data_IF_176492362926
#
_entry.id   IF_176492362926
#
_cell.length_a   1.000
_cell.length_b   1.000
_cell.length_c   1.000
_cell.angle_alpha   90.00
_cell.angle_beta   90.00
_cell.angle_gamma   90.00
#
_symmetry.space_group_name_H-M   'P 1'
#
loop_
_entity.id
_entity.type
_entity.pdbx_description
1 polymer ?
#
# COMPACT_ATOMS: atom_id res chain seq x y z
N UNK A 1 36.82 -23.83 -1.67
CA UNK A 1 36.97 -25.08 -2.18
C UNK A 1 36.97 -24.97 -3.74
N UNK A 2 37.84 -25.15 -4.82
CA UNK A 2 37.89 -25.04 -5.99
C UNK A 2 37.24 -26.58 -6.42
N UNK A 3 35.99 -26.20 -7.29
CA UNK A 3 35.37 -26.69 -8.70
C UNK A 3 36.12 -26.55 -9.63
N UNK A 4 36.50 -27.69 -10.04
CA UNK A 4 37.02 -27.88 -11.53
C UNK A 4 36.38 -28.76 -12.67
N UNK A 5 35.85 -28.14 -13.35
CA UNK A 5 35.51 -29.42 -14.89
C UNK A 5 36.88 -30.49 -15.20
N UNK A 6 36.01 -31.91 -14.82
CA UNK A 6 36.98 -33.07 -15.16
C UNK A 6 37.84 -33.18 -16.17
N UNK A 7 39.26 -32.70 -16.48
CA UNK A 7 39.86 -32.67 -17.80
C UNK A 7 39.93 -33.84 -18.33
N UNK A 8 40.46 -34.62 -17.66
CA UNK A 8 40.29 -36.34 -17.63
C UNK A 8 39.94 -37.27 -16.68
N UNK A 9 38.76 -37.83 -17.93
CA UNK A 9 37.96 -39.10 -16.57
C UNK A 9 37.77 -40.41 -17.44
N UNK A 10 38.15 -41.15 -16.28
CA UNK A 10 38.59 -42.92 -16.95
C UNK A 10 36.74 -42.90 -17.70
N UNK A 11 37.82 -44.17 -18.89
CA UNK A 11 36.60 -44.48 -19.68
C UNK A 11 35.05 -45.22 -19.03
N UNK A 12 35.26 -45.80 -17.76
CA UNK A 12 34.25 -46.32 -17.70
C UNK A 12 32.83 -44.95 -16.97
N UNK A 13 33.68 -43.94 -16.63
CA UNK A 13 32.74 -43.24 -15.97
C UNK A 13 32.24 -42.39 -17.08
N UNK A 14 32.77 -42.17 -17.94
CA UNK A 14 32.44 -41.51 -18.92
C UNK A 14 31.08 -42.18 -19.88
N UNK A 15 31.47 -43.68 -19.92
CA UNK A 15 30.64 -44.58 -20.67
C UNK A 15 29.18 -43.99 -20.09
N UNK A 16 29.30 -44.70 -18.56
CA UNK A 16 28.27 -44.01 -17.20
C UNK A 16 27.69 -42.84 -17.58
N UNK A 17 28.39 -41.70 -17.39
CA UNK A 17 27.93 -40.36 -17.69
C UNK A 17 26.94 -39.85 -18.80
N UNK A 18 27.69 -40.82 -20.05
CA UNK A 18 26.71 -40.53 -21.16
C UNK A 18 25.46 -41.29 -21.49
N UNK A 19 24.95 -42.31 -21.15
CA UNK A 19 24.44 -42.74 -20.94
C UNK A 19 23.29 -42.36 -19.99
N UNK A 20 23.90 -41.89 -19.17
CA UNK A 20 22.87 -41.37 -18.22
C UNK A 20 22.38 -40.33 -18.71
N UNK A 21 23.60 -39.08 -19.61
CA UNK A 21 22.49 -38.33 -20.57
C UNK A 21 21.30 -38.56 -21.57
N UNK A 22 22.01 -39.84 -22.01
CA UNK A 22 21.01 -40.59 -23.28
C UNK A 22 19.52 -40.96 -22.63
N UNK A 23 19.33 -41.31 -21.31
CA UNK A 23 18.15 -41.93 -20.63
C UNK A 23 17.35 -40.79 -19.79
N UNK A 24 18.20 -39.65 -19.48
CA UNK A 24 17.77 -38.25 -18.75
C UNK A 24 17.11 -37.41 -19.78
N UNK A 25 17.76 -37.28 -20.79
CA UNK A 25 17.51 -36.10 -21.70
C UNK A 25 17.94 -34.79 -21.05
N UNK A 26 18.36 -34.56 -20.26
CA UNK A 26 19.10 -33.19 -19.60
C UNK A 26 19.94 -32.77 -19.21
N UNK A 27 20.19 -31.95 -19.46
CA UNK A 27 21.58 -30.72 -19.44
C UNK A 27 22.74 -31.17 -17.93
N UNK A 28 23.01 -32.27 -17.93
CA UNK A 28 24.10 -33.02 -16.58
C UNK A 28 25.47 -32.52 -16.95
N UNK A 29 26.33 -32.48 -15.38
CA UNK A 29 27.66 -31.62 -15.07
C UNK A 29 27.88 -32.76 -14.20
N UNK A 30 29.90 -33.01 -14.66
CA UNK A 30 30.15 -34.14 -14.24
C UNK A 30 31.28 -33.26 -13.81
N UNK A 31 30.91 -33.24 -12.16
CA UNK A 31 32.29 -32.68 -10.90
C UNK A 31 33.19 -33.60 -10.62
N UNK A 32 34.18 -33.62 -10.40
CA UNK A 32 35.48 -34.52 -9.91
C UNK A 32 35.58 -33.66 -8.27
N UNK A 33 35.42 -34.48 -7.42
CA UNK A 33 35.97 -33.63 -6.04
C UNK A 33 36.67 -34.94 -5.26
N UNK A 34 37.68 -34.57 -4.93
CA UNK A 34 39.00 -35.77 -4.08
C UNK A 34 38.90 -37.17 -4.66
N UNK A 35 38.79 -36.78 -6.34
CA UNK A 35 38.62 -38.47 -6.88
C UNK A 35 37.31 -38.85 -7.06
N UNK A 36 36.29 -38.12 -6.77
CA UNK A 36 35.08 -38.81 -6.73
C UNK A 36 34.75 -38.27 -7.40
N UNK A 37 33.54 -38.52 -8.81
CA UNK A 37 32.97 -38.12 -9.69
C UNK A 37 30.97 -37.90 -9.56
N UNK A 38 30.67 -37.05 -9.01
CA UNK A 38 29.17 -36.19 -8.94
C UNK A 38 28.91 -35.60 -10.21
N UNK A 39 27.29 -36.31 -10.28
CA UNK A 39 26.61 -35.65 -11.36
C UNK A 39 25.13 -34.74 -11.11
N UNK A 40 25.74 -33.46 -11.66
CA UNK A 40 24.78 -32.83 -11.32
C UNK A 40 23.55 -32.20 -12.43
N UNK A 41 22.33 -32.20 -12.37
CA UNK A 41 21.38 -31.59 -13.64
C UNK A 41 21.69 -30.29 -13.66
N UNK A 42 22.06 -29.32 -14.29
CA UNK A 42 22.18 -28.07 -14.37
C UNK A 42 21.03 -27.25 -15.27
N UNK A 43 21.13 -25.83 -14.76
CA UNK A 43 20.01 -25.26 -15.78
C UNK A 43 21.04 -23.81 -15.74
N UNK A 44 20.80 -22.90 -17.01
CA UNK A 44 21.46 -21.30 -16.51
C UNK A 44 20.01 -20.48 -16.48
N UNK A 45 20.38 -20.13 -15.39
CA UNK A 45 19.03 -18.32 -15.14
C UNK A 45 19.26 -17.30 -14.98
N UNK A 46 18.85 -16.35 -14.98
CA UNK A 46 19.20 -15.17 -14.45
C UNK A 46 19.17 -14.78 -13.47
N UNK A 47 19.86 -13.88 -12.49
CA UNK A 47 19.76 -14.12 -11.10
C UNK A 47 20.28 -12.59 -10.62
N UNK A 48 19.41 -11.61 -10.29
CA UNK A 48 19.45 -10.40 -9.92
C UNK A 48 19.54 -9.67 -8.42
N UNK A 49 20.29 -10.36 -8.08
CA UNK A 49 20.94 -10.38 -6.83
C UNK A 49 22.71 -10.03 -7.42
N UNK A 50 22.61 -11.01 -8.57
CA UNK A 50 24.28 -11.02 -9.35
C UNK A 50 24.44 -10.19 -10.63
N UNK A 51 23.72 -9.50 -10.94
CA UNK A 51 23.20 -8.76 -11.94
C UNK A 51 23.73 -9.80 -12.92
N UNK A 52 23.60 -11.07 -13.39
CA UNK A 52 23.93 -12.06 -14.66
C UNK A 52 23.38 -13.57 -14.70
N UNK A 53 24.40 -14.11 -15.50
CA UNK A 53 23.48 -15.31 -15.46
C UNK A 53 24.12 -16.12 -14.52
N UNK A 54 23.48 -16.71 -13.92
CA UNK A 54 24.25 -17.86 -12.66
C UNK A 54 23.77 -19.48 -12.97
N UNK A 55 24.33 -20.49 -13.11
CA UNK A 55 24.30 -21.81 -13.33
C UNK A 55 23.61 -22.25 -11.82
N UNK A 56 22.58 -22.57 -11.92
CA UNK A 56 21.97 -23.39 -10.86
C UNK A 56 22.09 -25.30 -10.68
N UNK A 57 22.85 -25.61 -10.13
CA UNK A 57 22.66 -27.59 -10.13
C UNK A 57 21.83 -28.20 -9.21
N UNK A 58 21.02 -28.86 -9.23
CA UNK A 58 20.80 -30.23 -8.30
C UNK A 58 22.01 -31.34 -8.28
N UNK A 59 22.31 -31.98 -7.31
CA UNK A 59 22.74 -33.23 -7.26
C UNK A 59 21.71 -34.45 -7.31
N UNK A 60 22.71 -35.38 -8.49
CA UNK A 60 21.47 -36.56 -8.49
C UNK A 60 22.35 -37.84 -7.98
N UNK A 61 23.72 -37.84 -8.06
CA UNK A 61 24.04 -38.42 -7.22
C UNK A 61 25.78 -39.10 -7.56
N UNK A 62 26.48 -39.77 -7.55
CA UNK A 62 27.97 -40.28 -7.91
C UNK A 62 28.16 -41.79 -8.41
N UNK A 63 29.18 -41.41 -9.75
CA UNK A 63 29.51 -42.72 -10.28
C UNK A 63 30.85 -42.83 -9.63
N UNK A 64 30.75 -44.32 -8.68
CA UNK A 64 31.77 -44.47 -8.48
C UNK A 64 33.00 -45.08 -9.40
N UNK A 65 34.17 -46.13 -8.68
CA UNK A 65 35.22 -46.07 -9.60
C UNK A 65 34.98 -47.31 -10.63
N UNK A 66 34.23 -48.18 -10.34
CA UNK A 66 33.91 -49.59 -10.88
C UNK A 66 33.20 -48.92 -12.20
N UNK A 67 32.49 -47.64 -12.28
CA UNK A 67 31.31 -47.32 -13.28
C UNK A 67 29.75 -47.63 -12.94
N UNK A 68 29.86 -48.03 -11.62
CA UNK A 68 28.19 -47.85 -11.19
C UNK A 68 28.03 -46.62 -10.49
N UNK A 69 26.41 -46.08 -10.70
CA UNK A 69 25.62 -45.28 -10.49
C UNK A 69 24.73 -45.26 -9.16
N UNK A 70 25.43 -44.45 -7.97
CA UNK A 70 24.43 -44.27 -6.95
C UNK A 70 23.95 -43.18 -7.08
N UNK A 71 22.59 -42.98 -7.21
CA UNK A 71 21.36 -42.18 -6.47
C UNK A 71 21.40 -41.73 -4.82
N UNK A 72 21.15 -40.20 -5.01
CA UNK A 72 21.59 -39.44 -3.99
C UNK A 72 20.21 -39.78 -3.22
N UNK A 73 20.54 -40.41 -1.51
CA UNK A 73 19.76 -40.62 -0.84
C UNK A 73 19.28 -39.32 0.11
N UNK A 74 18.27 -38.92 -0.56
CA UNK A 74 17.77 -37.78 0.39
C UNK A 74 17.38 -37.44 2.27
N UNK A 75 18.13 -37.69 3.05
CA UNK A 75 18.01 -37.84 4.50
C UNK A 75 16.71 -37.23 4.84
N UNK A 76 15.92 -36.17 4.54
CA UNK A 76 15.01 -35.48 5.25
C UNK A 76 13.80 -34.69 4.08
N UNK A 77 12.78 -34.23 5.00
CA UNK A 77 11.40 -34.06 3.86
C UNK A 77 11.48 -32.79 3.40
N UNK A 78 13.06 -32.47 2.44
CA UNK A 78 12.89 -31.59 1.39
C UNK A 78 11.88 -32.01 -0.18
N UNK A 79 10.94 -31.34 -0.19
CA UNK A 79 10.50 -31.70 -1.27
C UNK A 79 10.66 -32.73 -2.56
N UNK A 80 9.41 -33.66 -2.49
CA UNK A 80 9.33 -34.27 -3.92
C UNK A 80 9.31 -33.82 -5.44
N UNK A 81 10.80 -33.49 -5.83
CA UNK A 81 11.10 -32.84 -6.77
C UNK A 81 11.87 -33.43 -7.50
N UNK A 82 11.06 -33.53 -8.88
CA UNK A 82 11.37 -34.71 -10.16
C UNK A 82 12.54 -34.23 -11.26
N UNK A 83 12.63 -32.97 -11.04
CA UNK A 83 13.53 -31.98 -11.85
C UNK A 83 14.38 -30.97 -11.63
N UNK A 84 15.25 -30.79 -12.24
CA UNK A 84 15.77 -28.79 -12.50
C UNK A 84 14.78 -27.74 -12.12
N UNK A 85 13.77 -27.81 -13.18
CA UNK A 85 12.63 -27.03 -13.21
C UNK A 85 11.69 -26.72 -11.83
N UNK A 86 11.19 -28.11 -11.44
CA UNK A 86 10.74 -28.19 -10.13
C UNK A 86 11.57 -27.68 -8.99
N UNK A 87 13.04 -27.81 -8.83
CA UNK A 87 13.99 -27.34 -8.31
C UNK A 87 14.11 -25.87 -7.96
N UNK A 88 14.05 -25.23 -9.30
CA UNK A 88 14.35 -23.85 -9.45
C UNK A 88 12.77 -23.30 -8.70
N UNK A 89 11.66 -23.64 -9.35
CA UNK A 89 10.73 -23.30 -8.75
C UNK A 89 10.57 -23.76 -7.00
N UNK A 90 10.46 -24.80 -6.39
CA UNK A 90 10.64 -24.55 -5.09
C UNK A 90 11.46 -23.79 -4.59
N UNK A 91 12.36 -23.29 -5.34
CA UNK A 91 13.94 -22.95 -4.69
C UNK A 91 13.69 -21.50 -4.50
N UNK A 92 12.49 -21.17 -5.80
CA UNK A 92 12.07 -19.99 -6.17
C UNK A 92 10.61 -19.58 -4.92
N UNK A 93 9.91 -20.43 -4.80
CA UNK A 93 8.66 -20.34 -3.40
C UNK A 93 9.51 -20.56 -2.18
N UNK A 94 10.64 -20.72 -2.01
CA UNK A 94 11.33 -21.01 -0.77
C UNK A 94 11.92 -19.41 -0.60
N UNK A 95 12.45 -19.08 -1.92
CA UNK A 95 13.42 -17.41 -1.88
C UNK A 95 12.78 -16.46 -1.62
N UNK A 96 10.96 -16.71 -2.07
CA UNK A 96 10.10 -15.78 -1.88
C UNK A 96 9.80 -15.80 -0.65
N UNK A 97 9.78 -16.65 -0.07
CA UNK A 97 9.48 -16.84 1.23
C UNK A 97 10.49 -16.10 2.33
N UNK A 98 11.83 -16.67 1.85
CA UNK A 98 13.07 -16.07 2.56
C UNK A 98 13.52 -14.90 2.30
N UNK A 99 13.57 -13.98 0.84
CA UNK A 99 14.18 -12.35 0.35
C UNK A 99 13.41 -11.76 1.10
N UNK A 100 13.23 -11.26 2.23
CA UNK A 100 13.36 -10.35 3.28
C UNK A 100 11.70 -9.72 3.18
N UNK A 101 11.08 -9.77 4.34
CA UNK A 101 9.94 -9.03 4.55
C UNK A 101 9.91 -7.57 4.40
N UNK A 102 11.16 -7.02 3.93
CA UNK A 102 11.14 -5.38 3.36
C UNK A 102 11.40 -4.64 2.18
N UNK A 103 11.22 -4.16 1.69
CA UNK A 103 12.10 -3.50 0.46
C UNK A 103 13.26 -3.28 0.74
N UNK A 104 13.91 -3.32 -0.48
CA UNK A 104 15.32 -2.49 -0.35
C UNK A 104 15.74 -1.21 -0.51
N UNK A 105 16.60 -0.80 -0.31
CA UNK A 105 16.57 1.40 -0.44
C UNK A 105 16.20 1.60 -1.64
N UNK A 106 16.40 1.03 -3.05
CA UNK A 106 16.15 1.27 -3.88
C UNK A 106 13.89 0.67 -4.08
N UNK A 107 13.71 0.43 -3.69
CA UNK A 107 12.47 -0.19 -3.91
C UNK A 107 11.86 0.85 -3.34
N UNK A 108 12.37 0.99 -1.46
CA UNK A 108 11.97 2.46 -1.12
C UNK A 108 11.90 3.47 -1.28
N UNK A 109 12.79 3.79 -1.93
CA UNK A 109 12.60 4.92 -3.25
C UNK A 109 12.09 5.09 -4.68
N UNK A 110 11.49 3.69 -5.32
CA UNK A 110 10.65 3.37 -5.89
C UNK A 110 8.96 4.14 -5.03
N UNK A 111 8.75 3.63 -4.12
CA UNK A 111 7.71 3.59 -3.75
C UNK A 111 7.18 5.21 -2.76
N UNK A 112 8.49 5.71 -2.62
CA UNK A 112 8.44 7.44 -2.26
C UNK A 112 8.24 7.71 -3.82
N UNK A 113 8.72 7.89 -4.66
CA UNK A 113 8.25 8.76 -5.81
C UNK A 113 7.17 8.26 -6.56
N UNK A 114 6.47 7.02 -6.66
CA UNK A 114 4.97 7.05 -6.89
C UNK A 114 4.41 6.87 -6.09
N UNK A 115 4.53 7.48 -4.58
CA UNK A 115 3.72 8.20 -3.84
C UNK A 115 3.26 9.30 -3.57
N UNK A 116 4.41 10.28 -4.11
CA UNK A 116 4.51 11.58 -5.18
C UNK A 116 3.84 11.67 -5.79
N UNK A 117 4.55 11.08 -6.97
CA UNK A 117 3.42 11.22 -8.47
C UNK A 117 3.35 9.65 -8.93
N UNK A 118 2.14 9.29 -9.21
CA UNK A 118 2.14 7.65 -9.34
C UNK A 118 1.61 7.60 -11.07
N UNK A 119 2.06 9.06 -11.41
CA UNK A 119 1.80 9.29 -13.25
C UNK A 119 3.62 9.45 -14.20
N UNK A 120 4.55 9.11 -12.76
CA UNK A 120 5.95 9.16 -12.71
C UNK A 120 6.39 7.89 -13.96
N UNK A 121 6.75 8.27 -15.38
CA UNK A 121 7.45 7.19 -16.36
C UNK A 121 8.53 6.51 -15.95
N UNK A 122 8.57 5.23 -15.84
CA UNK A 122 9.66 4.38 -16.18
C UNK A 122 11.20 5.55 -16.48
N UNK A 123 11.14 6.17 -17.42
CA UNK A 123 12.44 6.68 -18.14
C UNK A 123 13.10 7.92 -16.95
N UNK A 124 11.52 8.44 -16.34
CA UNK A 124 12.18 9.54 -15.45
C UNK A 124 12.16 8.82 -13.84
N UNK A 125 12.12 7.40 -13.53
CA UNK A 125 12.01 6.94 -12.53
C UNK A 125 13.37 6.07 -12.30
N UNK A 126 13.90 5.51 -13.53
CA UNK A 126 15.53 5.08 -13.31
C UNK A 126 16.03 6.08 -13.86
N UNK A 127 16.35 7.16 -14.23
CA UNK A 127 17.59 8.37 -14.58
C UNK A 127 17.67 8.74 -12.85
N UNK A 128 16.23 9.28 -12.58
CA UNK A 128 16.70 9.50 -11.04
C UNK A 128 17.46 8.69 -10.06
N UNK A 129 17.35 7.34 -9.86
CA UNK A 129 17.88 5.78 -9.52
C UNK A 129 19.05 5.28 -9.08
N UNK A 130 19.58 6.01 -11.23
CA UNK A 130 20.91 5.57 -11.41
C UNK A 130 21.13 4.11 -12.12
N UNK A 131 20.15 3.21 -12.40
CA UNK A 131 19.65 2.18 -13.37
C UNK A 131 19.01 1.99 -14.49
N UNK A 132 18.91 0.89 -15.15
CA UNK A 132 18.81 0.62 -16.74
C UNK A 132 16.57 0.82 -16.81
N UNK A 133 16.06 1.34 -17.55
CA UNK A 133 14.67 1.13 -17.69
C UNK A 133 13.85 -0.14 -17.67
N UNK A 134 14.68 -0.85 -17.64
CA UNK A 134 14.46 -2.55 -17.83
C UNK A 134 14.51 -2.79 -16.33
N UNK A 135 15.57 -2.61 -15.95
CA UNK A 135 15.59 -2.95 -14.63
C UNK A 135 14.66 -2.16 -13.63
N UNK A 136 14.31 -1.19 -13.75
CA UNK A 136 13.00 -0.08 -13.20
C UNK A 136 11.53 -0.67 -13.40
N UNK A 137 11.23 -0.69 -14.85
CA UNK A 137 9.82 -1.41 -15.21
C UNK A 137 10.00 -2.70 -14.22
N UNK A 138 11.03 -3.85 -14.45
CA UNK A 138 10.45 -4.83 -13.21
C UNK A 138 10.91 -4.66 -12.06
N UNK A 139 11.31 -3.93 -11.52
CA UNK A 139 11.15 -3.59 -9.93
C UNK A 139 9.97 -3.15 -9.44
N UNK A 140 9.47 -1.78 -10.85
CA UNK A 140 8.17 -1.51 -10.09
C UNK A 140 6.98 -2.92 -10.39
N UNK A 141 6.65 -3.06 -11.16
CA UNK A 141 5.98 -5.11 -11.49
C UNK A 141 5.85 -5.58 -10.43
N UNK A 142 6.97 -5.78 -10.03
CA UNK A 142 7.53 -6.69 -8.86
C UNK A 142 6.65 -6.28 -7.21
N UNK A 143 7.03 -4.92 -7.24
CA UNK A 143 6.13 -3.98 -6.35
C UNK A 143 4.83 -4.15 -6.20
N UNK A 144 4.33 -3.47 -7.46
CA UNK A 144 2.81 -3.73 -7.16
C UNK A 144 2.00 -4.97 -7.08
N UNK A 145 2.46 -6.24 -7.52
CA UNK A 145 2.51 -7.89 -7.39
C UNK A 145 2.26 -7.51 -6.06
N UNK A 146 3.24 -7.95 -5.27
CA UNK A 146 3.53 -8.05 -4.27
C UNK A 146 2.89 -7.19 -3.33
N UNK A 147 2.68 -5.95 -3.10
CA UNK A 147 2.09 -5.21 -2.24
C UNK A 147 0.26 -4.69 -2.84
N UNK A 148 0.41 -4.91 -4.18
CA UNK A 148 -0.74 -5.02 -4.40
C UNK A 148 -1.11 -3.50 -4.56
N UNK A 149 -0.44 -2.78 -5.16
CA UNK A 149 -0.35 -1.39 -5.75
C UNK A 149 -1.53 -1.19 -6.67
N UNK A 150 -2.32 -0.11 -6.21
CA UNK A 150 -3.38 0.62 -7.12
C UNK A 150 -2.80 2.20 -7.26
N UNK A 151 -2.70 2.27 -8.73
CA UNK A 151 -2.78 3.89 -8.48
C UNK A 151 -4.04 4.74 -8.84
N UNK A 152 -4.31 5.35 -8.05
CA UNK A 152 -5.42 6.55 -7.79
C UNK A 152 -5.42 8.08 -7.55
N UNK A 153 -6.25 8.82 -7.48
CA UNK A 153 -6.33 9.93 -7.48
C UNK A 153 -6.56 10.21 -5.94
N UNK A 154 -5.36 11.15 -5.27
CA UNK A 154 -6.12 11.70 -4.16
C UNK A 154 -6.93 13.24 -3.96
N UNK A 155 -7.63 12.77 -3.99
CA UNK A 155 -8.93 14.40 -4.37
C UNK A 155 -9.19 15.02 -2.86
N UNK A 156 -8.70 16.49 -3.10
CA UNK A 156 -9.00 17.54 -1.77
C UNK A 156 -10.62 17.93 -1.80
N UNK A 157 -11.21 16.98 -0.62
CA UNK A 157 -12.58 17.62 -0.15
C UNK A 157 -13.40 19.10 0.14
N UNK A 158 -12.01 19.58 0.57
CA UNK A 158 -12.81 20.72 0.77
C UNK A 158 -12.71 21.71 -0.41
N UNK A 159 -12.44 21.72 -1.78
CA UNK A 159 -12.82 22.13 -3.07
C UNK A 159 -14.53 21.84 -3.85
N UNK A 160 -14.53 20.89 -3.02
CA UNK A 160 -15.95 20.19 -3.15
C UNK A 160 -16.70 20.83 -1.61
N UNK A 161 -17.04 21.36 -0.75
CA UNK A 161 -17.85 21.47 0.31
C UNK A 161 -17.75 20.59 1.56
N UNK A 162 -16.86 19.53 1.09
CA UNK A 162 -17.02 18.37 2.09
C UNK A 162 -15.88 18.32 3.44
N UNK A 163 -16.50 18.22 4.48
CA UNK A 163 -15.86 18.10 5.49
C UNK A 163 -15.46 16.75 6.17
N UNK A 164 -14.72 16.63 6.73
CA UNK A 164 -14.26 14.78 7.55
C UNK A 164 -15.44 14.44 9.00
N UNK A 165 -15.60 13.61 9.13
CA UNK A 165 -16.13 12.83 10.06
C UNK A 165 -16.12 11.46 10.17
N UNK A 166 -16.02 11.78 12.13
CA UNK A 166 -15.62 9.54 12.29
C UNK A 166 -16.88 9.63 12.70
N UNK A 167 -17.30 7.82 13.00
CA UNK A 167 -17.97 7.53 13.70
C UNK A 167 -17.49 6.19 14.58
N UNK A 168 -17.09 5.81 15.77
CA UNK A 168 -17.02 5.03 16.54
C UNK A 168 -18.41 4.16 17.34
N UNK A 169 -18.30 2.92 16.77
CA UNK A 169 -20.28 2.36 16.90
C UNK A 169 -19.41 1.30 17.78
N UNK A 170 -20.31 1.46 18.97
CA UNK A 170 -20.47 0.00 19.77
C UNK A 170 -21.95 -0.44 19.88
N UNK A 171 -21.88 -2.09 19.21
CA UNK A 171 -22.55 -2.77 19.42
C UNK A 171 -23.45 -3.38 21.38
N UNK A 172 -24.36 -3.57 21.65
CA UNK A 172 -25.17 -4.63 22.39
C UNK A 172 -24.42 -5.54 22.20
N UNK A 173 -25.52 -6.45 22.85
CA UNK A 173 -25.07 -7.83 23.39
C UNK A 173 -24.70 -8.59 22.02
N UNK A 174 -26.00 -8.58 21.37
CA UNK A 174 -25.73 -9.07 19.92
C UNK A 174 -25.00 -7.72 18.45
N UNK A 175 -24.63 -8.22 17.85
CA UNK A 175 -24.53 -7.37 16.52
C UNK A 175 -24.42 -7.86 15.27
N UNK A 176 -24.41 -6.77 14.38
CA UNK A 176 -25.11 -7.32 12.82
C UNK A 176 -23.68 -8.39 12.48
N UNK A 177 -23.89 -9.26 11.50
CA UNK A 177 -22.71 -10.27 10.46
C UNK A 177 -21.80 -9.16 9.69
N UNK A 178 -20.72 -9.54 9.19
CA UNK A 178 -19.89 -8.30 8.45
C UNK A 178 -20.98 -8.44 6.86
N UNK A 179 -21.49 -9.11 6.56
CA UNK A 179 -22.11 -8.88 5.26
C UNK A 179 -23.36 -8.30 5.25
N UNK A 180 -24.15 -7.86 6.70
CA UNK A 180 -25.14 -7.35 6.54
C UNK A 180 -24.68 -5.95 7.03
N UNK A 181 -22.99 -5.83 7.61
CA UNK A 181 -22.71 -4.63 7.57
C UNK A 181 -22.49 -4.04 6.71
N UNK A 182 -21.75 -4.95 5.80
CA UNK A 182 -20.89 -4.44 3.70
C UNK A 182 -22.43 -3.84 3.48
N UNK A 183 -23.30 -4.46 3.72
CA UNK A 183 -24.91 -4.60 2.61
C UNK A 183 -25.42 -3.07 2.52
N UNK A 184 -25.32 -2.56 3.92
CA UNK A 184 -25.82 -1.15 4.41
C UNK A 184 -24.68 0.01 4.51
N UNK A 185 -23.65 -0.49 4.77
CA UNK A 185 -22.89 1.15 4.53
C UNK A 185 -22.36 1.08 2.97
N UNK A 186 -21.81 0.05 2.37
CA UNK A 186 -22.18 0.00 0.93
C UNK A 186 -23.10 1.38 0.27
N UNK A 187 -23.73 0.91 0.63
CA UNK A 187 -25.38 1.50 -0.19
C UNK A 187 -24.63 3.54 0.54
N UNK A 188 -24.03 3.90 1.36
CA UNK A 188 -24.05 5.08 2.07
C UNK A 188 -22.77 5.67 1.32
N UNK A 189 -22.93 6.36 0.02
CA UNK A 189 -21.50 7.22 -0.76
C UNK A 189 -20.92 8.03 -0.07
N UNK A 190 -21.47 8.85 1.28
CA UNK A 190 -20.64 9.21 1.68
C UNK A 190 -19.94 8.61 3.50
N UNK A 191 -19.77 7.24 3.16
CA UNK A 191 -18.87 6.52 4.00
C UNK A 191 -17.91 6.33 2.99
N UNK A 192 -17.12 6.44 3.41
CA UNK A 192 -15.36 6.23 2.85
C UNK A 192 -14.78 4.73 2.87
N UNK A 193 -14.58 4.76 4.39
CA UNK A 193 -13.79 3.77 4.60
C UNK A 193 -14.60 3.26 6.13
N UNK A 194 -15.05 1.79 5.98
CA UNK A 194 -15.24 1.15 7.09
C UNK A 194 -14.56 0.03 7.94
N UNK A 195 -14.30 -0.17 9.29
CA UNK A 195 -13.57 -0.94 9.40
C UNK A 195 -14.08 -1.74 10.68
N UNK A 196 -14.05 -3.14 10.62
CA UNK A 196 -14.38 -4.06 11.68
C UNK A 196 -13.34 -4.16 12.79
N UNK A 197 -13.60 -3.73 14.00
CA UNK A 197 -12.82 -3.31 15.03
C UNK A 197 -12.78 -4.82 16.11
N UNK A 198 -11.21 -5.21 16.63
CA UNK A 198 -11.71 -5.22 18.00
C UNK A 198 -11.02 -4.60 19.27
N UNK A 199 -11.84 -4.27 20.23
CA UNK A 199 -11.75 -3.11 20.93
C UNK A 199 -12.90 -2.98 21.89
N UNK A 200 -12.79 -1.33 22.51
CA UNK A 200 -14.11 -1.06 22.85
C UNK A 200 -15.26 -0.42 22.14
N UNK A 201 -15.06 -0.26 20.67
CA UNK A 201 -16.24 -0.76 19.78
C UNK A 201 -15.65 -1.09 18.96
N UNK A 202 -17.04 -1.83 17.98
CA UNK A 202 -17.09 -2.87 17.08
C UNK A 202 -16.61 -2.54 16.08
N UNK A 203 -17.04 -1.12 15.42
CA UNK A 203 -17.35 -0.24 14.21
C UNK A 203 -16.42 0.71 13.94
N UNK A 204 -15.96 1.06 13.25
CA UNK A 204 -15.51 2.62 12.87
C UNK A 204 -15.49 3.10 11.52
N UNK A 205 -16.26 4.42 11.08
CA UNK A 205 -16.26 5.17 10.44
C UNK A 205 -15.73 6.03 9.90
N UNK A 206 -15.25 6.23 8.15
CA UNK A 206 -15.01 7.53 7.88
C UNK A 206 -15.91 8.26 6.90
N UNK A 207 -16.28 9.44 6.95
CA UNK A 207 -17.06 9.94 6.28
C UNK A 207 -17.00 11.55 5.74
N UNK A 208 -17.66 11.95 4.68
CA UNK A 208 -17.07 12.50 4.14
C UNK A 208 -18.59 13.26 4.03
N UNK A 209 -18.76 14.57 4.54
CA UNK A 209 -20.31 15.18 4.24
C UNK A 209 -20.30 16.55 3.85
N UNK A 210 -21.27 17.35 3.73
CA UNK A 210 -21.30 18.99 3.44
C UNK A 210 -21.74 19.77 4.86
N UNK A 211 -21.98 19.32 4.84
CA UNK A 211 -22.84 19.60 6.82
C UNK A 211 -23.11 18.68 7.49
N UNK A 212 -23.51 18.97 8.87
CA UNK A 212 -23.95 18.37 9.97
C UNK A 212 -25.17 17.40 9.50
N UNK A 213 -26.33 18.18 9.07
CA UNK A 213 -27.55 18.06 8.17
C UNK A 213 -27.35 16.62 7.37
N UNK A 214 -26.59 16.84 6.73
CA UNK A 214 -26.91 15.54 5.54
C UNK A 214 -25.84 14.45 5.76
N UNK A 215 -24.89 14.84 7.00
CA UNK A 215 -23.91 13.59 7.59
C UNK A 215 -25.43 12.86 8.74
N UNK A 216 -26.06 13.67 9.40
CA UNK A 216 -26.89 12.72 10.04
C UNK A 216 -27.96 12.13 9.53
N UNK A 217 -28.43 12.71 8.51
CA UNK A 217 -29.17 11.84 7.54
C UNK A 217 -28.97 9.96 6.86
N UNK A 218 -27.15 10.27 6.79
CA UNK A 218 -26.76 9.09 5.79
C UNK A 218 -26.86 8.31 7.38
N UNK A 219 -26.53 8.70 8.58
CA UNK A 219 -26.25 8.09 9.80
C UNK A 219 -27.66 7.33 9.85
N UNK A 220 -28.41 8.40 9.71
CA UNK A 220 -29.72 7.84 9.99
C UNK A 220 -31.10 7.10 9.23
N UNK A 221 -30.48 6.89 8.02
CA UNK A 221 -30.52 6.12 6.71
C UNK A 221 -29.61 4.43 7.28
N UNK A 222 -28.39 4.60 7.73
CA UNK A 222 -27.97 3.42 8.48
C UNK A 222 -28.38 3.06 9.52
N UNK A 223 -28.51 3.62 9.95
CA UNK A 223 -29.37 2.99 11.16
C UNK A 223 -30.49 2.35 11.58
N UNK A 224 -31.52 2.94 10.31
CA UNK A 224 -33.18 2.48 10.15
C UNK A 224 -32.90 1.43 9.31
N UNK A 225 -31.96 0.85 8.71
CA UNK A 225 -32.21 -0.58 7.86
C UNK A 225 -32.16 -1.41 8.70
N UNK A 226 -33.32 -2.45 8.35
CA UNK A 226 -33.66 -3.36 8.90
C UNK A 226 -32.35 -4.59 9.25
N UNK A 227 -31.70 -4.52 8.51
CA UNK A 227 -29.99 -5.07 9.02
C UNK A 227 -29.52 -4.69 9.70
N UNK A 228 -29.44 -3.89 10.59
CA UNK A 228 -29.00 -2.93 11.12
C UNK A 228 -29.74 -2.57 12.63
N UNK A 229 -31.34 -1.75 12.02
CA UNK A 229 -31.68 -1.49 13.58
C UNK A 229 -31.88 -2.10 14.79
N UNK A 230 -31.98 -3.35 14.36
CA UNK A 230 -32.55 -4.46 15.28
C UNK A 230 -31.35 -4.95 16.32
N UNK A 231 -30.43 -4.18 16.30
CA UNK A 231 -29.21 -4.21 17.07
C UNK A 231 -29.25 -3.04 17.92
N UNK A 232 -29.06 -2.84 18.74
CA UNK A 232 -29.25 -1.61 20.16
C UNK A 232 -27.70 -1.72 19.64
N UNK A 233 -27.24 0.20 19.58
CA UNK A 233 -26.11 0.56 19.12
C UNK A 233 -25.76 1.51 19.57
N UNK A 234 -24.30 2.36 20.43
CA UNK A 234 -24.05 3.66 20.44
C UNK A 234 -23.18 4.01 19.34
N UNK A 235 -23.43 5.04 19.06
CA UNK A 235 -22.77 5.82 17.26
C UNK A 235 -22.10 7.21 18.42
N UNK A 236 -21.00 7.37 18.27
CA UNK A 236 -20.30 8.14 18.86
C UNK A 236 -19.45 8.99 17.38
N UNK A 237 -20.16 10.12 17.02
CA UNK A 237 -19.71 11.27 15.80
C UNK A 237 -19.07 12.55 16.18
N UNK A 238 -17.77 12.50 15.79
CA UNK A 238 -16.96 13.88 16.22
C UNK A 238 -16.52 14.52 14.29
N UNK A 239 -16.41 15.49 14.40
CA UNK A 239 -15.53 16.08 13.10
C UNK A 239 -14.16 15.93 13.25
N UNK A 240 -13.64 15.88 12.18
CA UNK A 240 -11.88 15.87 11.98
C UNK A 240 -11.81 17.04 11.33
N UNK A 241 -10.92 17.93 12.41
CA UNK A 241 -10.76 19.25 12.19
C UNK A 241 -9.09 19.34 11.06
N UNK A 242 -8.08 18.86 10.64
CA UNK A 242 -6.77 18.21 10.35
C UNK A 242 -7.07 17.28 10.29
N UNK A 243 -6.12 16.54 8.76
CA UNK A 243 -5.92 15.53 8.21
C UNK A 243 -4.47 15.22 8.37
N UNK A 244 -3.93 14.40 9.01
CA UNK A 244 -2.35 13.76 7.70
C UNK A 244 -3.04 12.47 7.17
N UNK A 245 -1.46 12.12 5.98
CA UNK A 245 -2.52 11.16 5.48
C UNK A 245 -2.91 11.17 4.16
N UNK A 246 -3.85 10.20 3.69
CA UNK A 246 -5.10 9.86 2.83
C UNK A 246 -5.36 9.00 2.85
N UNK A 247 -6.84 9.34 2.34
CA UNK A 247 -7.47 7.95 2.36
C UNK A 247 -8.57 8.09 0.46
N UNK A 248 -8.32 6.79 -0.23
CA UNK A 248 -8.48 6.95 -1.54
C UNK A 248 -10.11 6.74 -1.71
N UNK A 249 -10.95 7.97 -1.74
CA UNK A 249 -12.33 7.62 -2.17
C UNK A 249 -13.08 6.92 -2.94
N UNK A 250 -14.14 6.61 -2.61
CA UNK A 250 -14.82 5.90 -2.84
C UNK A 250 -15.10 6.10 -4.19
N UNK A 251 -15.56 5.03 -5.30
CA UNK A 251 -15.96 5.23 -6.63
C UNK A 251 -17.65 5.80 -6.23
N UNK A 252 -18.25 5.45 -5.39
CA UNK A 252 -19.57 5.58 -5.54
C UNK A 252 -19.47 7.45 -4.70
N UNK A 253 -18.59 7.87 -4.02
CA UNK A 253 -18.86 8.93 -3.51
C UNK A 253 -18.14 9.99 -5.22
N UNK A 254 -17.58 9.48 -6.02
CA UNK A 254 -16.92 10.26 -7.18
C UNK A 254 -18.14 10.38 -7.90
N UNK A 255 -19.28 9.31 -8.08
CA UNK A 255 -20.19 9.55 -8.72
C UNK A 255 -21.02 10.23 -7.97
N UNK A 256 -21.56 10.71 -7.01
CA UNK A 256 -22.19 11.60 -6.57
C UNK A 256 -21.89 13.04 -6.90
N UNK A 257 -20.45 13.08 -7.54
CA UNK A 257 -19.84 14.38 -7.72
C UNK A 257 -20.84 14.58 -8.77
N UNK A 258 -21.51 13.71 -9.70
CA UNK A 258 -21.96 14.49 -11.08
C UNK A 258 -23.26 15.49 -10.40
N UNK A 259 -23.58 15.60 -8.92
CA UNK A 259 -25.15 16.56 -8.58
C UNK A 259 -23.85 17.83 -8.67
N UNK A 260 -22.75 17.91 -8.83
CA UNK A 260 -22.43 19.10 -9.01
C UNK A 260 -21.95 19.70 -9.88
N UNK A 261 -21.97 19.08 -10.90
CA UNK A 261 -21.69 19.74 -12.53
C UNK A 261 -22.51 20.80 -12.47
N UNK A 262 -21.70 21.98 -12.79
CA UNK A 262 -22.78 23.37 -13.43
C UNK A 262 -23.03 23.13 -14.44
N UNK A 263 -24.56 23.39 -14.95
CA UNK A 263 -25.28 23.40 -16.15
C UNK A 263 -25.65 24.73 -16.46
N UNK A 264 -25.34 25.85 -17.58
CA UNK A 264 -25.81 26.70 -17.51
C UNK A 264 -27.51 26.89 -17.71
N UNK A 265 -28.00 27.84 -17.10
CA UNK A 265 -29.60 28.01 -16.84
C UNK A 265 -29.23 29.39 -16.97
N UNK A 266 -30.67 29.87 -16.74
CA UNK A 266 -31.40 31.74 -16.90
C UNK A 266 -31.34 31.78 -15.56
N UNK A 267 -31.47 30.92 -14.42
CA UNK A 267 -30.56 31.31 -13.02
C UNK A 267 -29.56 30.46 -12.31
N UNK A 268 -28.87 30.44 -13.12
CA UNK A 268 -27.42 29.69 -13.29
C UNK A 268 -26.37 30.05 -14.00
N UNK A 269 -26.35 31.76 -14.42
CA UNK A 269 -25.78 32.05 -15.67
C UNK A 269 -24.08 31.63 -15.91
N UNK A 270 -23.18 31.53 -14.26
CA UNK A 270 -22.08 31.61 -14.20
C UNK A 270 -21.87 30.11 -13.29
N UNK A 271 -20.55 29.72 -13.62
CA UNK A 271 -20.42 28.61 -12.42
C UNK A 271 -19.98 29.24 -10.63
N UNK A 272 -20.26 28.27 -9.91
CA UNK A 272 -20.25 29.00 -8.45
C UNK A 272 -18.77 27.98 -7.91
N UNK A 273 -18.08 28.79 -7.00
CA UNK A 273 -17.29 27.84 -6.23
C UNK A 273 -18.06 26.37 -5.92
N UNK A 274 -17.02 25.58 -6.19
CA UNK A 274 -17.70 24.08 -5.19
C UNK A 274 -18.16 23.38 -6.78
N UNK A 275 -19.09 24.25 -7.92
CA UNK A 275 -19.31 23.31 -8.99
C UNK A 275 -18.02 22.98 -9.79
N UNK A 276 -18.35 21.67 -10.75
CA UNK A 276 -17.52 21.02 -11.59
C UNK A 276 -18.06 21.79 -13.25
N UNK A 277 -16.99 21.88 -14.16
CA UNK A 277 -17.59 21.49 -15.62
C UNK A 277 -17.75 20.24 -15.60
N UNK A 278 -18.87 19.29 -16.67
CA UNK A 278 -19.17 18.76 -17.24
C UNK A 278 -17.69 17.57 -17.50
N UNK A 279 -16.92 17.81 -18.12
CA UNK A 279 -15.45 17.63 -18.35
C UNK A 279 -14.51 17.62 -17.00
N UNK A 280 -14.53 18.26 -16.22
CA UNK A 280 -13.86 17.91 -15.26
C UNK A 280 -14.38 17.09 -14.23
N UNK A 281 -15.49 16.63 -14.21
CA UNK A 281 -15.94 15.52 -13.41
C UNK A 281 -15.82 14.43 -14.62
N UNK A 282 -15.72 14.34 -15.50
CA UNK A 282 -16.04 13.00 -16.32
C UNK A 282 -14.47 12.44 -16.45
N UNK A 283 -13.57 13.56 -16.38
CA UNK A 283 -12.00 13.31 -16.20
C UNK A 283 -11.59 12.60 -14.94
N UNK A 284 -12.08 13.64 -13.52
CA UNK A 284 -11.94 13.09 -12.07
C UNK A 284 -12.40 11.68 -12.56
N UNK A 285 -13.70 11.52 -12.68
CA UNK A 285 -14.29 9.60 -12.09
C UNK A 285 -13.53 8.63 -13.02
N UNK A 286 -12.86 9.06 -14.42
CA UNK A 286 -12.27 8.11 -14.77
C UNK A 286 -10.81 7.79 -13.86
N UNK A 287 -10.36 8.67 -13.72
CA UNK A 287 -8.80 8.82 -13.17
C UNK A 287 -9.06 8.30 -11.34
N UNK A 288 -10.38 8.85 -10.84
CA UNK A 288 -10.37 7.66 -9.74
C UNK A 288 -10.40 5.88 -9.32
N UNK A 289 -11.13 5.37 -10.86
CA UNK A 289 -10.75 4.31 -11.09
C UNK A 289 -9.34 3.71 -11.69
N UNK A 290 -8.62 4.63 -12.46
CA UNK A 290 -7.44 4.56 -12.80
C UNK A 290 -6.60 5.75 -12.77
N UNK A 291 -6.08 6.04 -11.73
CA UNK A 291 -5.10 7.20 -12.00
C UNK A 291 -3.82 6.92 -12.91
N UNK A 292 -3.53 5.94 -13.83
CA UNK A 292 -2.61 6.10 -14.63
C UNK A 292 -3.40 5.41 -15.70
N UNK A 293 -4.68 5.80 -16.12
CA UNK A 293 -5.17 5.97 -17.48
C UNK A 293 -4.46 6.89 -18.47
N UNK A 294 -4.15 6.61 -19.98
CA UNK A 294 -3.57 7.36 -20.54
C UNK A 294 -4.86 8.54 -21.29
N UNK A 295 -4.33 9.40 -20.87
CA UNK A 295 -4.92 10.82 -21.54
C UNK A 295 -5.59 11.13 -22.94
N UNK A 296 -4.96 10.31 -23.77
CA UNK A 296 -5.79 10.41 -24.90
C UNK A 296 -6.54 8.94 -25.51
N UNK A 297 -6.64 8.08 -24.55
CA UNK A 297 -7.78 6.67 -24.10
C UNK A 297 -8.70 7.45 -23.62
N UNK A 298 -8.60 8.49 -22.91
CA UNK A 298 -9.75 8.67 -22.33
C UNK A 298 -10.10 9.72 -23.11
N UNK A 299 -9.90 10.61 -23.89
CA UNK A 299 -10.26 11.53 -24.80
C UNK A 299 -11.09 11.04 -25.76
N UNK A 300 -10.88 9.96 -26.82
CA UNK A 300 -11.45 9.07 -27.37
C UNK A 300 -12.23 8.24 -26.17
N UNK A 301 -12.75 8.19 -25.19
CA UNK A 301 -13.43 7.27 -24.50
C UNK A 301 -14.42 8.45 -24.22
N UNK A 302 -14.19 9.42 -23.47
CA UNK A 302 -14.83 10.27 -22.99
C UNK A 302 -15.31 11.16 -24.36
N UNK A 303 -15.27 11.27 -25.44
CA UNK A 303 -15.82 11.89 -26.84
C UNK A 303 -14.80 13.33 -26.70
N UNK A 304 -13.93 13.67 -26.43
CA UNK A 304 -13.09 14.64 -25.92
C UNK A 304 -11.96 14.73 -27.15
N UNK A 305 -11.85 16.35 -27.23
CA UNK A 305 -10.59 16.81 -28.26
C UNK A 305 -9.28 15.97 -27.99
N UNK A 306 -8.47 16.12 -28.70
CA UNK A 306 -7.10 15.92 -28.30
C UNK A 306 -6.49 16.24 -27.70
N UNK A 307 -5.48 15.72 -26.39
CA UNK A 307 -5.25 16.53 -25.47
C UNK A 307 -6.16 17.26 -24.66
N UNK A 308 -7.74 17.26 -24.34
CA UNK A 308 -8.56 17.82 -23.06
C UNK A 308 -8.08 17.23 -21.66
N UNK A 309 -8.11 15.73 -21.95
CA UNK A 309 -8.06 15.71 -20.65
C UNK A 309 -6.78 15.55 -19.62
N UNK A 310 -5.42 15.71 -20.57
CA UNK A 310 -4.23 16.38 -20.17
C UNK A 310 -4.58 17.59 -19.25
N UNK A 311 -5.37 18.35 -20.28
CA UNK A 311 -5.25 20.06 -19.79
C UNK A 311 -6.37 19.91 -18.50
N UNK A 312 -7.41 18.92 -18.76
CA UNK A 312 -7.87 19.25 -17.77
C UNK A 312 -7.85 18.92 -16.52
N UNK A 313 -6.84 17.88 -16.00
CA UNK A 313 -6.01 17.03 -15.16
C UNK A 313 -4.94 18.06 -14.64
N UNK A 314 -4.57 18.64 -15.42
CA UNK A 314 -3.81 19.73 -14.44
C UNK A 314 -4.42 21.11 -13.93
N UNK A 315 -5.52 21.43 -14.40
CA UNK A 315 -6.68 22.31 -14.23
C UNK A 315 -6.82 21.55 -12.80
N UNK A 316 -7.28 20.48 -12.30
CA UNK A 316 -7.96 19.88 -11.51
C UNK A 316 -6.71 19.86 -10.59
N UNK A 317 -5.53 19.87 -10.85
CA UNK A 317 -4.19 19.76 -9.64
C UNK A 317 -4.58 21.58 -9.62
N UNK A 318 -4.52 22.07 -10.37
CA UNK A 318 -4.29 24.00 -10.07
C UNK A 318 -5.33 24.57 -8.87
N UNK A 319 -6.73 23.76 -9.22
CA UNK A 319 -7.77 23.80 -8.60
C UNK A 319 -7.57 23.75 -6.51
N UNK A 320 -6.84 22.66 -6.78
CA UNK A 320 -6.79 21.68 -5.51
C UNK A 320 -7.61 20.64 -5.45
N UNK A 321 -8.71 20.26 -6.37
CA UNK A 321 -9.53 19.27 -6.65
C UNK A 321 -9.03 17.86 -6.43
N UNK A 322 -7.37 17.75 -7.48
CA UNK A 322 -7.38 16.82 -7.54
C UNK A 322 -5.38 17.30 -6.54
N UNK A 323 -4.90 17.16 -5.66
CA UNK A 323 -3.33 16.80 -5.05
C UNK A 323 -3.04 16.28 -5.82
N UNK A 324 -2.74 15.17 -6.70
CA UNK A 324 -1.78 14.03 -7.08
C UNK A 324 -2.70 12.90 -7.70
N UNK A 325 -1.84 12.51 -8.69
CA UNK A 325 -1.99 10.99 -8.48
C UNK A 325 -0.77 10.22 -7.33
N UNK A 326 -1.27 8.87 -6.64
CA UNK A 326 -0.53 8.50 -6.05
C UNK A 326 -0.61 6.77 -5.91
N UNK A 327 0.07 6.01 -5.19
CA UNK A 327 -0.03 4.66 -5.14
C UNK A 327 -0.99 4.70 -3.48
N UNK A 328 -1.29 3.40 -4.20
CA UNK A 328 -2.25 2.96 -2.31
C UNK A 328 -1.54 1.44 -2.33
N UNK A 329 -1.28 1.12 -1.25
CA UNK A 329 -0.65 -0.22 -1.19
C UNK A 329 -1.59 -0.76 -0.31
N UNK A 330 -2.36 -1.99 -0.87
CA UNK A 330 -3.56 -3.11 -0.40
C UNK A 330 -2.58 -4.03 0.74
N UNK A 331 -1.73 -4.48 0.55
CA UNK A 331 -0.88 -5.52 1.08
C UNK A 331 0.49 -5.08 1.56
N UNK A 332 0.64 -4.10 2.26
CA UNK A 332 2.02 -3.57 3.27
C UNK A 332 2.80 -4.79 4.13
N UNK A 333 2.57 -6.10 4.05
CA UNK A 333 2.81 -7.24 4.59
C UNK A 333 3.30 -6.70 5.78
N UNK A 334 2.32 -6.09 6.96
CA UNK A 334 2.45 -5.93 8.53
C UNK A 334 1.12 -7.22 8.51
N UNK A 335 2.03 -6.92 10.14
CA UNK A 335 1.15 -8.25 10.95
C UNK A 335 -0.58 -8.20 11.20
N UNK A 336 -1.05 -6.88 10.97
CA UNK A 336 -2.37 -6.34 11.18
C UNK A 336 -2.42 -4.81 11.22
N UNK A 337 -3.24 -4.24 10.95
CA UNK A 337 -3.41 -2.79 10.33
C UNK A 337 -4.22 -2.36 12.46
N UNK A 338 -4.24 -1.65 13.02
CA UNK A 338 -4.22 -0.89 14.28
C UNK A 338 -5.08 0.51 14.17
N UNK A 339 -6.40 0.62 14.96
CA UNK A 339 -6.46 2.19 15.16
C UNK A 339 -6.34 2.73 16.75
N UNK A 340 -5.99 3.99 16.41
CA UNK A 340 -5.63 4.29 17.76
C UNK A 340 -6.88 5.87 17.76
N UNK A 341 -7.09 5.81 19.16
CA UNK A 341 -7.76 6.55 19.60
C UNK A 341 -7.03 7.44 20.98
N UNK A 342 -6.54 8.71 20.87
CA UNK A 342 -5.57 9.43 21.31
C UNK A 342 -5.95 10.47 21.86
N UNK A 343 -6.66 10.50 24.04
CA UNK A 343 -7.33 11.80 24.30
C UNK A 343 -6.01 13.03 24.57
N UNK A 344 -6.13 14.15 24.49
CA UNK A 344 -4.71 15.24 24.93
C UNK A 344 -6.12 16.04 25.84
N UNK A 345 -5.95 15.37 26.95
CA UNK A 345 -6.63 16.73 28.37
C UNK A 345 -5.50 17.70 28.60
N UNK A 346 -4.03 17.54 28.28
CA UNK A 346 -2.88 18.63 28.50
C UNK A 346 -2.63 19.32 27.22
N UNK A 347 -3.15 19.83 26.59
CA UNK A 347 -3.34 20.63 25.34
C UNK A 347 -1.26 21.63 25.74
N UNK A 348 -1.11 22.26 26.52
CA UNK A 348 -0.34 23.06 26.84
C UNK A 348 1.01 22.14 26.85
N UNK A 349 1.52 20.85 27.66
CA UNK A 349 2.42 19.75 27.36
C UNK A 349 2.70 19.17 25.92
N UNK A 350 1.44 19.24 25.11
CA UNK A 350 1.84 18.45 23.73
C UNK A 350 2.31 19.86 22.98
N UNK A 351 1.66 21.19 23.28
CA UNK A 351 1.97 22.11 22.13
C UNK A 351 3.79 22.34 22.24
N UNK A 352 4.21 22.51 23.78
CA UNK A 352 5.36 22.21 23.74
C UNK A 352 6.61 21.17 22.63
N UNK A 353 5.62 20.01 22.67
CA UNK A 353 6.55 18.67 21.98
C UNK A 353 5.73 18.65 20.19
N UNK A 354 4.72 19.83 19.84
CA UNK A 354 3.69 19.73 18.54
C UNK A 354 4.99 19.55 17.63
N UNK A 355 5.77 20.29 16.91
CA UNK A 355 6.82 19.96 15.90
C UNK A 355 7.60 18.82 15.91
N UNK A 356 8.11 17.65 17.29
CA UNK A 356 8.72 16.65 17.38
C UNK A 356 7.79 15.58 17.40
N UNK A 357 6.42 16.09 17.46
CA UNK A 357 5.31 15.33 16.79
C UNK A 357 5.34 15.51 15.31
N UNK A 358 5.02 16.12 14.59
CA UNK A 358 5.14 16.53 13.14
C UNK A 358 6.10 16.06 12.82
N UNK A 359 7.29 16.14 13.18
CA UNK A 359 8.53 15.12 12.43
C UNK A 359 8.50 13.78 12.57
N UNK A 360 7.91 13.09 13.81
CA UNK A 360 8.04 11.87 13.42
C UNK A 360 6.15 11.34 12.94
N UNK A 361 5.89 12.22 12.82
CA UNK A 361 4.03 11.02 11.79
C UNK A 361 4.81 11.45 10.60
N UNK A 362 5.65 12.28 9.83
CA UNK A 362 6.04 11.89 8.43
C UNK A 362 7.55 11.05 8.42
N UNK A 363 8.13 10.67 9.40
CA UNK A 363 9.45 9.75 9.37
C UNK A 363 9.01 8.85 8.48
N UNK A 364 10.15 8.17 8.07
CA UNK A 364 10.03 7.47 6.52
C UNK A 364 11.03 5.96 7.17
N UNK A 365 10.17 4.89 7.93
CA UNK A 365 10.34 3.94 8.42
C UNK A 365 11.04 2.90 7.33
N UNK A 366 11.82 1.52 7.53
CA UNK A 366 12.26 1.06 6.63
C UNK A 366 11.63 -0.11 6.24
N UNK A 367 10.38 0.35 6.08
CA UNK A 367 8.96 -0.35 5.63
C UNK A 367 8.36 0.36 4.45
N UNK A 368 7.40 -0.64 3.25
CA UNK A 368 7.05 -0.08 2.55
C UNK A 368 5.59 1.15 2.63
N UNK A 369 5.35 1.04 3.81
CA UNK A 369 4.51 2.29 4.18
C UNK A 369 4.86 3.24 5.26
N UNK A 370 4.35 4.20 5.27
CA UNK A 370 4.85 5.30 6.69
C UNK A 370 3.96 4.64 7.84
N UNK A 371 5.01 4.85 9.01
CA UNK A 371 4.68 4.76 9.87
C UNK A 371 2.62 5.04 10.26
N UNK A 372 2.32 5.82 9.76
CA UNK A 372 1.03 6.46 10.21
C UNK A 372 0.20 6.82 8.80
N UNK A 373 -0.79 5.77 8.34
CA UNK A 373 -1.46 5.65 7.28
C UNK A 373 -2.45 7.22 7.03
N UNK A 374 -3.43 7.25 8.48
CA UNK A 374 -4.16 8.33 8.37
C UNK A 374 -3.89 8.91 10.08
N UNK A 375 -3.53 10.07 10.31
CA UNK A 375 -3.99 10.67 11.29
C UNK A 375 -4.95 11.75 11.69
N UNK A 376 -5.56 12.11 12.35
CA UNK A 376 -6.84 13.17 12.40
C UNK A 376 -7.10 13.89 13.67
N UNK A 377 -7.01 14.94 13.96
CA UNK A 377 -7.20 15.73 15.23
C UNK A 377 -9.10 15.63 14.89
N UNK A 378 -9.27 15.31 16.25
CA UNK A 378 -10.81 15.14 16.67
C UNK A 378 -11.70 16.18 17.41
N UNK A 379 -12.54 16.34 17.93
CA UNK A 379 -13.12 17.26 18.48
C UNK A 379 -13.82 16.90 19.30
N UNK A 380 -14.37 15.51 19.79
CA UNK A 380 -15.42 14.72 20.54
C UNK A 380 -14.84 13.47 20.95
N UNK A 381 -13.91 12.67 22.00
CA UNK A 381 -13.38 13.57 22.56
C UNK A 381 -11.90 14.62 22.23
N UNK A 382 -12.09 15.69 22.74
CA UNK A 382 -10.41 16.58 21.87
C UNK A 382 -9.43 15.68 22.14
N UNK A 383 -8.65 15.41 20.83
CA UNK A 383 -7.31 14.75 20.74
C UNK A 383 -7.19 14.06 19.28
N UNK A 384 -6.42 13.50 18.60
CA UNK A 384 -6.82 12.80 17.55
C UNK A 384 -6.69 10.85 17.51
N UNK A 385 -7.25 10.78 15.96
CA UNK A 385 -7.15 9.69 15.65
C UNK A 385 -5.87 9.10 15.14
N UNK A 386 -5.82 7.66 14.99
CA UNK A 386 -3.99 7.54 14.45
C UNK A 386 -4.30 5.66 13.58
N UNK A 387 -4.14 5.68 11.96
CA UNK A 387 -4.12 4.65 11.92
C UNK A 387 -2.45 3.86 11.15
N UNK A 388 -2.47 2.48 11.95
CA UNK A 388 -1.10 2.24 11.52
C UNK A 388 -1.18 1.01 11.04
N UNK A 389 0.10 0.67 10.39
CA UNK A 389 0.32 -0.73 10.42
C UNK A 389 1.32 -1.30 11.08
N UNK A 390 0.83 -2.22 11.75
CA UNK A 390 1.77 -2.90 12.80
C UNK A 390 2.18 -4.25 12.35
N UNK A 391 4.10 -3.60 12.30
CA UNK A 391 4.68 -4.92 11.36
C UNK A 391 5.55 -5.27 12.72
N UNK A 392 5.54 -4.69 13.94
CA UNK A 392 6.16 -5.62 15.21
C UNK A 392 4.87 -6.02 16.38
N UNK A 393 5.07 -5.03 17.16
CA UNK A 393 4.15 -5.29 17.76
C UNK A 393 2.89 -4.18 18.50
N UNK A 394 1.45 -3.83 19.31
CA UNK A 394 0.95 -3.33 19.71
C UNK A 394 1.63 -2.73 20.63
N UNK A 395 2.25 -2.95 21.31
CA UNK A 395 2.78 -2.73 22.69
C UNK A 395 4.02 -1.18 22.29
N UNK A 396 4.56 -2.01 21.18
CA UNK A 396 5.55 -0.97 20.58
C UNK A 396 5.12 0.11 20.03
N UNK A 397 3.69 0.12 19.17
CA UNK A 397 3.10 1.34 18.32
C UNK A 397 2.11 2.10 19.54
N UNK A 398 1.90 1.75 20.59
CA UNK A 398 1.12 2.48 21.76
C UNK A 398 2.78 3.16 22.06
N UNK A 399 3.45 2.77 22.97
CA UNK A 399 4.86 3.30 23.08
C UNK A 399 5.33 4.26 22.24
N UNK A 400 5.33 3.94 20.35
CA UNK A 400 5.53 5.23 20.13
C UNK A 400 4.22 6.20 19.57
N UNK A 401 3.48 6.31 20.01
CA UNK A 401 2.45 7.09 20.10
C UNK A 401 2.72 7.87 21.48
N UNK A 402 3.05 7.41 22.84
CA UNK A 402 2.45 8.02 23.76
C UNK A 402 3.68 8.78 23.72
N UNK A 403 5.03 8.19 23.17
CA UNK A 403 6.88 8.83 23.08
C UNK A 403 6.32 9.93 21.92
N UNK A 404 5.45 10.01 20.93
CA UNK A 404 5.12 10.58 19.83
C UNK A 404 4.57 12.40 20.81
N UNK A 405 3.27 11.73 21.20
CA UNK A 405 2.41 12.66 21.35
C UNK A 405 2.38 13.21 22.98
N UNK A 406 3.44 12.46 23.74
CA UNK A 406 3.02 13.32 25.48
C UNK A 406 2.50 12.42 25.74
N UNK A 407 1.07 11.98 25.79
CA UNK A 407 0.29 11.18 26.61
C UNK A 407 0.24 10.48 27.29
N UNK A 408 -0.24 10.21 28.33
CA UNK A 408 -0.32 8.58 28.71
C UNK A 408 -0.77 7.76 27.96
N UNK A 409 -0.40 6.61 28.32
CA UNK A 409 -0.45 4.95 27.94
C UNK A 409 -2.08 5.15 28.29
N UNK A 410 -2.50 5.84 29.32
CA UNK A 410 -4.24 5.29 29.72
C UNK A 410 -5.00 5.98 29.11
N UNK A 411 -4.84 7.26 27.91
CA UNK A 411 -5.27 8.29 27.30
C UNK A 411 -5.44 7.80 25.55
N UNK A 412 -4.59 6.43 25.47
CA UNK A 412 -4.39 6.08 24.36
C UNK A 412 -5.45 4.86 23.97
N UNK A 413 -6.40 4.70 23.54
CA UNK A 413 -7.69 3.49 23.30
C UNK A 413 -6.71 3.16 21.85
N UNK A 414 -6.55 1.77 21.60
CA UNK A 414 -6.39 1.01 20.73
C UNK A 414 -7.10 -0.17 20.28
N UNK A 415 -6.74 -0.43 19.01
CA UNK A 415 -7.87 -1.26 18.55
C UNK A 415 -7.78 -2.19 17.12
N UNK A 416 -7.48 -3.00 17.20
CA UNK A 416 -6.80 -4.14 16.05
C UNK A 416 -8.22 -4.11 15.28
N UNK A 417 -7.92 -3.65 14.27
CA UNK A 417 -8.69 -3.55 12.71
C UNK A 417 -8.65 -5.00 12.29
N UNK A 418 -9.87 -5.36 12.22
CA UNK A 418 -10.11 -7.34 11.90
C UNK A 418 -10.05 -7.63 10.44
N UNK A 419 -11.34 -6.38 9.66
CA UNK A 419 -11.68 -6.39 8.65
C UNK A 419 -11.62 -5.02 7.68
N UNK A 420 -11.42 -4.76 6.57
CA UNK A 420 -11.63 -3.52 5.91
C UNK A 420 -13.72 -3.98 5.36
N UNK A 421 -14.20 -3.20 6.00
CA UNK A 421 -16.05 -3.84 5.57
C UNK A 421 -16.09 -3.17 3.73
N UNK A 422 -15.42 -1.48 3.56
CA UNK A 422 -15.35 -1.21 2.37
C UNK A 422 -14.48 0.00 2.83
N UNK A 423 -14.08 0.40 1.69
CA UNK A 423 -12.88 1.28 1.30
C UNK A 423 -11.61 0.85 1.41
N UNK A 424 -10.37 1.81 1.48
CA UNK A 424 -9.38 1.34 1.50
C UNK A 424 -8.24 1.88 3.06
N UNK A 425 -7.10 1.56 3.65
CA UNK A 425 -6.73 2.55 4.63
C UNK A 425 -5.62 3.56 4.00
N UNK A 426 -5.76 3.42 2.62
CA UNK A 426 -4.57 4.51 2.17
C UNK A 426 -3.24 4.45 2.60
N UNK A 427 -2.94 3.29 2.74
CA UNK A 427 -1.35 3.00 3.07
C UNK A 427 -0.60 2.92 1.65
N UNK A 428 0.62 3.74 2.08
CA UNK A 428 1.59 4.37 0.83
C UNK A 428 2.61 4.82 1.79
N UNK A 429 4.03 4.90 1.13
CA UNK A 429 5.14 5.58 1.40
C UNK A 429 5.44 6.86 1.16
N UNK A 430 4.67 7.95 1.56
CA UNK A 430 4.70 9.55 1.16
C UNK A 430 6.20 10.15 1.52
N UNK A 431 6.74 10.60 0.65
CA UNK A 431 7.62 11.53 1.51
C UNK A 431 7.73 13.04 2.16
N UNK A 432 8.38 13.31 2.91
CA UNK A 432 7.96 13.86 3.82
C UNK A 432 7.66 15.17 3.17
N UNK A 433 7.95 16.31 1.88
CA UNK A 433 8.02 17.12 0.91
C UNK A 433 6.75 17.29 0.73
N UNK A 434 6.09 15.80 0.09
CA UNK A 434 4.36 16.59 -0.11
C UNK A 434 3.61 16.39 1.00
N UNK A 435 3.72 16.32 2.40
CA UNK A 435 2.97 16.33 3.39
C UNK A 435 2.69 17.81 4.29
N UNK A 436 1.61 18.26 4.33
CA UNK A 436 1.16 19.65 5.36
C UNK A 436 2.10 19.64 6.53
N UNK A 437 2.70 18.91 6.87
CA UNK A 437 3.47 18.58 8.45
C UNK A 437 4.70 19.11 7.65
N UNK A 438 5.53 19.05 6.73
CA UNK A 438 6.52 19.22 6.63
C UNK A 438 6.55 20.80 6.45
N UNK A 439 5.51 21.34 5.17
CA UNK A 439 5.04 22.42 5.14
C UNK A 439 4.99 23.67 6.50
N UNK A 440 4.33 23.05 7.59
CA UNK A 440 3.75 23.41 8.69
C UNK A 440 5.76 23.55 9.44
N UNK A 441 6.26 22.19 9.65
CA UNK A 441 7.72 22.99 10.23
C UNK A 441 8.51 23.36 9.88
N UNK A 442 8.49 23.66 7.95
CA UNK A 442 9.45 24.79 7.52
C UNK A 442 9.06 26.27 7.85
N UNK A 443 7.08 26.16 8.02
CA UNK A 443 7.34 27.61 8.39
C UNK A 443 7.55 28.17 9.87
N UNK A 444 7.52 26.75 10.79
CA UNK A 444 7.81 27.07 12.21
C UNK A 444 9.33 27.32 12.36
N UNK A 445 10.05 27.14 11.48
CA UNK A 445 11.65 27.29 11.92
C UNK A 445 11.75 28.48 11.19
N UNK A 446 11.27 29.07 9.93
CA UNK A 446 11.45 30.39 9.46
C UNK A 446 11.08 31.23 10.57
N UNK A 447 10.12 31.24 10.98
CA UNK A 447 9.38 31.96 12.05
C UNK A 447 10.61 32.09 13.42
N UNK A 448 10.76 31.37 13.57
CA UNK A 448 12.09 31.04 15.05
C UNK A 448 13.62 31.76 14.47
N UNK A 449 13.58 32.04 12.97
CA UNK A 449 14.47 32.45 12.52
C UNK A 449 14.17 34.26 12.77
N UNK A 450 13.56 34.43 12.31
CA UNK A 450 13.02 36.33 12.56
C UNK A 450 13.36 36.70 13.71
N UNK A 451 12.62 36.09 14.37
CA UNK A 451 12.22 36.00 16.22
C UNK A 451 13.99 36.00 16.86
N UNK A 452 14.75 35.80 16.30
CA UNK A 452 15.92 36.00 16.51
C UNK A 452 17.26 36.40 15.90
N UNK A 453 16.73 37.37 14.69
CA UNK A 453 17.08 38.56 14.04
C UNK A 453 16.58 39.69 14.32
#
# INVERSE_FOLDING_TARGET
MYKRRAKEVPKDIKATFEELKKKLQRHLSLVEIKGKYYVNETATQFSEKKGGKVTVSRYLGKIEPDGSFTEAMHRKKETKVKNIREFIIAKKSESEGDDLLYPDDIDLKLLEMLSANGRSSVMVLSKALGFSQAACKYRIQRLERRYGIKYTVEVGPRPFNFFRYVALVRFGRNKPDMAALRKVIAREPLVQLALSLKGRHDLFLYMLAENTQLLEDAIYRMRSDPAISRYKAYWNVTYVSRAYGYLPLRQEFIETLSEKVWRRSKEHPRKIPGQLLEREYLVLNELNKDGRASFADLDKKLNLNPGASDYTYNRLIEKGMIERITINIEKPQMKYPSLFVVKQPDINTFNVHRNEFMAKLISLPRTPANTVSLNGDIGAPYGFIAIMPIYTTTESAIKAISDMSKQSTKDIKDYIITDTIIGSLGFRRAPPEITNQYKYLMKSQQSKEIDKS
#
